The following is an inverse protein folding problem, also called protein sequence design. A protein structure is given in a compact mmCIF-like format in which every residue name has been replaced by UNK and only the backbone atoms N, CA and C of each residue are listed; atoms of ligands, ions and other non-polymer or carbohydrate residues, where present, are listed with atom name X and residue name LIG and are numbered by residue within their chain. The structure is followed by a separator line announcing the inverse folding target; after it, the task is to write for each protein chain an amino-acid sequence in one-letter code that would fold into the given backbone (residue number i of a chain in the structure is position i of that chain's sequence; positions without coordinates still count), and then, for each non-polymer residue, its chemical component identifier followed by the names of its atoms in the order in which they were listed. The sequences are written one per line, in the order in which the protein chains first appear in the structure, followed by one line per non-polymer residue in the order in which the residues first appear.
data_IF_843185124001
#
_entry.id   IF_843185124001
#
_cell.length_a   1.000
_cell.length_b   1.000
_cell.length_c   1.000
_cell.angle_alpha   90.00
_cell.angle_beta   90.00
_cell.angle_gamma   90.00
#
_symmetry.space_group_name_H-M   'P 1'
#
loop_
_entity.id
_entity.type
_entity.pdbx_description
1 polymer ?
#
# COMPACT_ATOMS: atom_id res chain seq x y z
N UNK A 1 -11.04 -15.84 13.34
CA UNK A 1 -9.24 -15.23 13.18
C UNK A 1 -8.43 -15.88 14.43
N UNK A 2 -7.08 -16.23 14.00
CA UNK A 2 -6.73 -17.31 15.32
C UNK A 2 -5.27 -17.62 14.78
N UNK A 3 -4.32 -18.05 15.56
CA UNK A 3 -3.16 -18.22 15.34
C UNK A 3 -2.84 -19.35 14.67
N UNK A 4 -2.93 -19.26 13.43
CA UNK A 4 -3.40 -20.53 12.30
C UNK A 4 -2.06 -20.11 11.61
N UNK A 5 -1.27 -20.88 10.97
CA UNK A 5 -0.25 -20.47 9.76
C UNK A 5 -0.99 -20.29 8.32
N UNK A 6 -2.05 -21.41 8.26
CA UNK A 6 -3.35 -21.28 6.73
C UNK A 6 -4.64 -21.10 7.49
N UNK A 7 -5.50 -20.04 6.85
CA UNK A 7 -6.39 -20.40 6.84
C UNK A 7 -7.35 -21.13 5.82
N UNK A 8 -7.90 -22.19 5.84
CA UNK A 8 -8.51 -22.70 4.50
C UNK A 8 -10.05 -22.69 4.47
N UNK A 9 -10.59 -23.15 5.81
CA UNK A 9 -11.91 -23.08 5.75
C UNK A 9 -12.70 -21.70 6.29
N UNK A 10 -13.43 -21.54 5.76
CA UNK A 10 -14.35 -19.83 5.74
C UNK A 10 -13.76 -18.56 5.61
N UNK A 11 -14.68 -17.92 6.07
CA UNK A 11 -14.58 -16.42 5.39
C UNK A 11 -13.30 -15.84 6.61
N UNK A 12 -12.39 -15.26 6.05
CA UNK A 12 -11.45 -14.46 6.13
C UNK A 12 -11.99 -12.89 6.62
N UNK A 13 -12.59 -13.26 8.24
CA UNK A 13 -13.13 -11.77 8.61
C UNK A 13 -11.67 -11.04 8.81
N UNK A 14 -11.03 -11.49 9.12
CA UNK A 14 -9.73 -10.57 9.09
C UNK A 14 -9.91 -9.17 7.95
N UNK A 15 -9.87 -9.64 6.71
CA UNK A 15 -9.78 -8.79 5.63
C UNK A 15 -10.96 -8.17 5.71
N UNK A 16 -12.14 -8.35 6.12
CA UNK A 16 -13.66 -7.48 6.44
C UNK A 16 -12.90 -6.38 7.09
N UNK A 17 -12.33 -7.06 8.59
CA UNK A 17 -12.55 -5.52 9.64
C UNK A 17 -11.43 -4.50 9.26
N UNK A 18 -10.19 -5.30 8.46
CA UNK A 18 -9.01 -4.50 8.05
C UNK A 18 -9.76 -2.89 6.81
N UNK A 19 -9.31 -1.86 8.24
CA UNK A 19 -10.23 -0.60 6.44
C UNK A 19 -11.90 -0.27 7.54
N UNK A 20 -12.18 -1.14 7.84
CA UNK A 20 -13.56 -0.62 8.65
C UNK A 20 -13.69 0.18 9.61
N UNK A 21 -12.29 0.71 10.34
CA UNK A 21 -12.72 1.82 10.97
C UNK A 21 -13.19 1.74 12.32
N UNK A 22 -13.58 0.75 12.93
CA UNK A 22 -14.11 0.07 14.39
C UNK A 22 -15.84 0.29 13.92
N UNK A 23 -16.64 0.16 12.39
CA UNK A 23 -17.44 0.49 11.80
C UNK A 23 -18.15 -0.96 12.23
N UNK A 24 -17.25 -2.01 12.16
CA UNK A 24 -17.93 -3.51 12.49
C UNK A 24 -17.82 -3.94 13.20
N UNK A 25 -17.03 -3.83 14.03
CA UNK A 25 -16.47 -4.23 15.40
C UNK A 25 -15.49 -3.77 16.33
N UNK A 26 -15.23 -3.98 17.79
CA UNK A 26 -14.28 -4.01 18.49
C UNK A 26 -13.53 -4.93 18.65
N UNK A 27 -12.14 -4.60 18.33
CA UNK A 27 -10.89 -5.39 18.34
C UNK A 27 -10.14 -5.52 19.42
N UNK A 28 -10.40 -6.33 20.69
CA UNK A 28 -9.83 -7.04 21.64
C UNK A 28 -8.35 -7.58 21.78
N UNK A 29 -8.54 -8.07 20.96
CA UNK A 29 -7.09 -8.22 20.72
C UNK A 29 -6.41 -8.73 19.03
N UNK A 30 -5.04 -8.50 18.90
CA UNK A 30 -4.94 -8.60 17.17
C UNK A 30 -3.37 -9.40 17.68
N UNK A 31 -3.65 -10.61 16.58
CA UNK A 31 -1.97 -11.36 16.33
C UNK A 31 -1.47 -11.19 15.51
N UNK A 32 -0.36 -10.67 15.24
CA UNK A 32 0.27 -10.15 14.09
C UNK A 32 1.55 -11.44 13.85
N UNK A 33 1.14 -11.47 12.76
CA UNK A 33 2.66 -12.57 11.86
C UNK A 33 3.46 -11.29 11.21
N UNK A 34 4.79 -11.66 11.82
CA UNK A 34 6.07 -10.90 11.69
C UNK A 34 6.85 -12.05 11.12
N UNK A 35 8.16 -11.41 10.50
CA UNK A 35 8.94 -11.60 9.61
C UNK A 35 11.02 -11.37 10.47
N UNK A 36 11.46 -12.22 10.10
CA UNK A 36 12.90 -11.86 10.45
C UNK A 36 12.95 -10.25 9.95
N UNK A 37 14.07 -9.48 10.55
CA UNK A 37 14.74 -8.62 10.14
C UNK A 37 15.20 -8.79 9.06
N UNK A 38 15.71 -8.16 7.76
CA UNK A 38 16.83 -8.41 7.38
C UNK A 38 18.06 -8.14 7.91
N UNK A 39 18.95 -8.72 7.21
CA UNK A 39 20.19 -8.36 7.43
C UNK A 39 20.70 -7.46 7.13
N UNK A 40 20.02 -6.17 6.40
CA UNK A 40 20.56 -4.85 5.78
C UNK A 40 19.28 -4.56 4.71
N UNK A 41 19.05 -3.16 4.93
CA UNK A 41 17.82 -2.10 4.55
C UNK A 41 18.58 -1.01 3.83
N UNK A 42 18.08 -0.91 2.67
CA UNK A 42 18.85 0.36 2.26
C UNK A 42 18.09 0.87 1.42
N UNK A 43 17.96 2.58 1.06
CA UNK A 43 17.15 3.31 -0.15
C UNK A 43 18.16 3.18 -0.81
N UNK A 44 17.72 3.66 -2.24
CA UNK A 44 19.16 3.54 -3.34
C UNK A 44 17.71 4.71 -4.00
N UNK A 45 18.51 5.53 -5.41
CA UNK A 45 17.58 6.10 -6.00
C UNK A 45 18.34 6.16 -7.38
N UNK A 46 17.00 6.29 -8.51
CA UNK A 46 18.14 6.48 -9.70
C UNK A 46 16.89 7.70 -11.00
N UNK A 47 17.54 8.17 -11.44
CA UNK A 47 16.61 8.77 -12.55
C UNK A 47 16.21 7.90 -13.82
N UNK A 48 14.67 8.10 -13.74
CA UNK A 48 13.94 7.53 -14.65
C UNK A 48 12.88 7.44 -14.99
N UNK A 49 12.23 7.70 -16.19
CA UNK A 49 11.01 8.01 -16.79
C UNK A 49 10.74 6.81 -17.10
N UNK A 50 10.82 5.35 -16.74
CA UNK A 50 10.72 4.07 -17.18
C UNK A 50 10.64 3.37 -15.51
N UNK A 51 9.55 3.36 -14.21
CA UNK A 51 9.62 3.44 -13.22
C UNK A 51 9.41 1.49 -13.42
N UNK A 52 8.96 1.34 -14.46
CA UNK A 52 8.02 -0.18 -15.04
C UNK A 52 8.84 -1.17 -15.30
N UNK A 53 10.14 -0.88 -16.04
CA UNK A 53 11.46 -1.50 -16.39
C UNK A 53 12.42 -1.50 -15.12
N UNK A 54 12.62 -0.68 -14.30
CA UNK A 54 13.61 -0.25 -13.48
C UNK A 54 12.51 -1.69 -12.07
N UNK A 55 11.37 -1.60 -12.13
CA UNK A 55 10.48 -3.14 -11.26
C UNK A 55 10.99 -4.22 -11.82
N UNK A 56 10.57 -3.92 -13.53
CA UNK A 56 11.31 -5.38 -13.71
C UNK A 56 12.53 -6.11 -13.65
N UNK A 57 13.64 -4.68 -13.63
CA UNK A 57 15.29 -5.54 -13.10
C UNK A 57 15.29 -6.08 -11.72
N UNK A 58 14.43 -5.50 -10.77
CA UNK A 58 14.30 -5.65 -9.52
C UNK A 58 14.37 -6.70 -9.24
N UNK A 59 15.07 -7.87 -8.34
CA UNK A 59 14.35 -9.09 -7.84
C UNK A 59 13.88 -8.52 -6.18
N UNK A 60 12.50 -8.46 -6.13
CA UNK A 60 12.12 -8.71 -4.90
C UNK A 60 12.17 -7.74 -3.89
N UNK A 61 11.65 -6.14 -5.28
CA UNK A 61 12.43 -4.49 -4.31
C UNK A 61 10.89 -4.71 -2.82
N UNK A 62 11.59 -4.41 -1.45
CA UNK A 62 10.42 -4.41 -0.65
C UNK A 62 9.40 -2.71 -0.90
N UNK A 63 9.95 -1.67 -1.64
CA UNK A 63 9.25 -0.74 -2.52
C UNK A 63 9.97 0.24 -3.34
N UNK A 64 9.01 0.58 -4.43
CA UNK A 64 9.84 1.19 -5.13
C UNK A 64 8.76 2.81 -5.41
N UNK A 65 9.18 3.70 -5.57
CA UNK A 65 8.18 4.87 -5.30
C UNK A 65 8.72 5.63 -6.69
N UNK A 66 7.84 6.48 -7.28
CA UNK A 66 8.20 7.22 -8.05
C UNK A 66 7.32 8.41 -8.89
N UNK A 67 8.15 9.86 -9.33
CA UNK A 67 7.13 10.94 -9.25
C UNK A 67 7.32 11.59 -10.39
N UNK A 68 7.74 10.33 -11.37
CA UNK A 68 7.63 10.52 -13.02
C UNK A 68 8.88 10.86 -13.71
N UNK A 69 9.70 11.07 -12.71
CA UNK A 69 11.37 11.37 -13.28
C UNK A 69 12.65 10.81 -12.59
N UNK A 70 12.69 10.41 -11.49
CA UNK A 70 13.31 10.30 -10.29
C UNK A 70 12.41 8.78 -9.43
N UNK A 71 13.15 7.79 -9.45
CA UNK A 71 12.68 6.60 -8.48
C UNK A 71 13.50 6.26 -7.25
N UNK A 72 13.07 5.96 -6.29
CA UNK A 72 13.42 5.32 -4.71
C UNK A 72 12.96 4.06 -4.38
N UNK A 73 14.19 3.60 -4.46
CA UNK A 73 13.98 1.99 -4.11
C UNK A 73 14.49 1.37 -3.33
N UNK A 74 13.78 0.84 -2.06
CA UNK A 74 14.22 0.23 -0.93
C UNK A 74 14.27 -1.38 -0.87
N UNK A 75 15.61 -1.52 -0.48
CA UNK A 75 16.33 -2.80 -0.86
C UNK A 75 16.37 -3.64 0.18
N UNK A 76 16.02 -5.28 0.79
CA UNK A 76 16.10 -5.71 2.04
C UNK A 76 16.47 -7.13 1.71
N UNK A 77 17.54 -7.66 2.76
CA UNK A 77 17.96 -8.59 2.23
C UNK A 77 19.59 -8.65 2.85
N UNK A 78 20.32 -9.71 2.29
CA UNK A 78 22.22 -9.71 2.29
C UNK A 78 22.64 -8.48 2.00
N UNK A 79 23.75 -8.06 2.37
CA UNK A 79 24.36 -7.12 1.92
C UNK A 79 25.14 -7.28 0.72
N UNK A 80 25.70 -8.54 0.25
CA UNK A 80 26.21 -8.77 -1.45
C UNK A 80 25.06 -8.64 -2.17
N UNK A 81 23.98 -9.08 -1.76
CA UNK A 81 22.93 -9.07 -2.89
C UNK A 81 22.48 -7.70 -3.04
N UNK A 82 21.91 -6.95 -1.87
CA UNK A 82 22.30 -5.39 -2.09
C UNK A 82 22.92 -4.75 -3.48
N UNK A 83 24.47 -4.99 -3.01
CA UNK A 83 25.31 -4.22 -3.88
C UNK A 83 24.87 -4.92 -5.09
N UNK A 84 24.79 -6.15 -5.25
CA UNK A 84 24.99 -6.40 -6.99
C UNK A 84 23.61 -5.77 -7.58
N UNK A 85 22.40 -5.68 -6.96
CA UNK A 85 21.48 -5.47 -6.97
C UNK A 85 21.26 -4.25 -7.51
N UNK A 86 21.79 -3.24 -6.88
CA UNK A 86 21.64 -1.67 -6.92
C UNK A 86 23.09 -1.40 -8.34
N UNK A 87 24.14 -2.49 -8.23
CA UNK A 87 24.90 -1.86 -8.84
C UNK A 87 24.65 -2.60 -10.72
N UNK A 88 23.92 -3.47 -10.75
CA UNK A 88 22.93 -3.83 -11.79
C UNK A 88 22.10 -2.90 -12.40
N UNK A 89 21.10 -2.58 -11.47
CA UNK A 89 19.81 -1.55 -12.11
C UNK A 89 20.77 0.21 -11.82
N UNK A 90 21.91 0.39 -11.80
CA UNK A 90 21.97 1.95 -11.42
C UNK A 90 21.61 2.43 -10.64
N UNK A 91 21.51 1.68 -9.47
CA UNK A 91 21.22 2.90 -8.32
C UNK A 91 22.18 3.38 -7.69
N UNK A 92 21.95 4.70 -6.76
CA UNK A 92 22.76 5.53 -6.33
C UNK A 92 21.87 5.32 -4.81
N UNK A 93 22.82 4.66 -3.56
CA UNK A 93 22.48 4.95 -2.48
C UNK A 93 22.28 6.38 -1.99
N UNK A 94 21.15 6.31 -1.45
CA UNK A 94 20.27 7.62 -0.81
C UNK A 94 19.95 7.20 1.32
N UNK A 95 20.13 8.17 1.70
CA UNK A 95 20.19 8.43 3.37
C UNK A 95 18.29 7.87 3.50
N UNK A 96 17.53 8.92 2.83
CA UNK A 96 15.93 9.10 3.03
C UNK A 96 15.11 8.60 2.26
N UNK A 97 13.86 8.22 2.21
CA UNK A 97 12.78 7.70 1.06
C UNK A 97 12.47 9.08 0.84
N UNK A 98 11.52 9.62 -0.08
CA UNK A 98 10.87 10.60 -0.64
C UNK A 98 9.96 11.12 0.54
N UNK A 99 10.16 12.35 0.62
CA UNK A 99 8.62 13.15 1.35
C UNK A 99 7.53 12.34 0.48
N UNK A 100 6.54 11.96 0.92
CA UNK A 100 5.26 11.36 0.67
C UNK A 100 4.20 12.59 0.55
N UNK A 101 3.52 13.28 -0.77
CA UNK A 101 2.41 14.27 -0.31
C UNK A 101 1.86 14.00 -0.15
N UNK A 102 1.21 14.84 1.37
CA UNK A 102 -0.36 14.41 2.01
C UNK A 102 -1.57 15.04 1.44
N UNK A 103 -1.43 15.84 0.15
CA UNK A 103 -2.87 16.45 -0.20
C UNK A 103 -4.07 14.86 -0.56
N UNK A 104 -3.77 14.02 -1.33
CA UNK A 104 -4.49 12.61 -1.56
C UNK A 104 -3.45 11.77 -1.54
N UNK A 105 -4.25 10.38 -0.68
CA UNK A 105 -4.28 9.22 -0.97
C UNK A 105 -4.71 8.32 -2.29
N UNK A 106 -4.61 7.80 -3.32
CA UNK A 106 -5.44 7.09 -4.18
C UNK A 106 -5.30 5.62 -4.53
N UNK A 107 -5.93 5.34 -4.50
CA UNK A 107 -5.63 3.20 -5.19
C UNK A 107 -6.30 3.99 -6.55
N UNK A 108 -5.25 3.43 -7.09
CA UNK A 108 -5.34 2.97 -9.09
C UNK A 108 -4.66 1.92 -9.11
N UNK A 109 -5.38 1.80 -10.40
CA UNK A 109 -5.00 0.19 -11.46
C UNK A 109 -3.52 0.57 -11.43
N UNK A 110 -2.52 -0.64 -11.05
CA UNK A 110 -1.08 -0.41 -11.49
C UNK A 110 -0.90 0.04 -12.93
N UNK A 111 -1.22 0.20 -14.19
CA UNK A 111 -1.19 0.49 -15.28
C UNK A 111 -1.13 1.84 -15.41
N UNK A 112 -2.64 2.61 -14.37
CA UNK A 112 -2.65 4.08 -14.50
C UNK A 112 -1.58 4.93 -13.64
N UNK A 113 -0.54 3.92 -12.73
CA UNK A 113 0.37 5.17 -11.78
C UNK A 113 1.45 5.92 -12.51
N UNK A 114 1.38 5.16 -14.13
CA UNK A 114 2.72 5.88 -15.02
C UNK A 114 1.87 6.98 -16.06
N UNK A 115 0.45 7.28 -15.74
CA UNK A 115 -0.18 8.58 -16.38
C UNK A 115 -0.93 9.21 -15.18
N UNK A 116 -0.23 9.71 -14.45
CA UNK A 116 0.02 10.18 -13.27
C UNK A 116 0.35 12.01 -13.62
N UNK A 117 -0.41 12.93 -13.44
CA UNK A 117 -0.02 14.48 -13.81
C UNK A 117 0.37 15.17 -12.44
N UNK A 118 0.92 15.98 -12.87
CA UNK A 118 1.02 16.87 -10.79
C UNK A 118 1.73 17.06 -10.41
N UNK A 119 2.16 17.03 -8.99
CA UNK A 119 3.06 16.73 -7.74
C UNK A 119 2.39 15.25 -7.83
N UNK A 120 3.28 14.56 -7.40
CA UNK A 120 2.71 12.81 -6.97
C UNK A 120 4.39 12.36 -6.67
N UNK A 121 3.69 11.24 -5.72
CA UNK A 121 4.77 9.79 -5.57
C UNK A 121 3.81 8.65 -5.68
N UNK A 122 3.88 7.53 -6.75
CA UNK A 122 3.45 6.57 -6.51
C UNK A 122 4.26 5.56 -6.06
N UNK A 123 3.85 4.39 -5.43
CA UNK A 123 3.61 2.80 -4.88
C UNK A 123 3.96 1.83 -6.09
N UNK A 124 5.15 2.22 -7.15
CA UNK A 124 4.96 1.12 -8.06
C UNK A 124 5.10 -0.47 -7.99
N UNK A 125 3.64 -0.99 -8.60
CA UNK A 125 3.53 -2.26 -8.32
C UNK A 125 2.21 -2.76 -7.80
N UNK A 126 1.89 -1.18 -6.76
CA UNK A 126 0.86 -1.76 -5.63
C UNK A 126 -0.26 -0.97 -6.21
N UNK A 127 -0.19 0.02 -6.98
CA UNK A 127 -1.31 1.13 -7.74
C UNK A 127 -1.62 2.06 -6.53
N UNK A 128 -0.61 2.67 -5.05
CA UNK A 128 -0.98 3.33 -4.38
C UNK A 128 0.02 5.15 -5.22
N UNK A 129 -1.06 6.29 -5.35
CA UNK A 129 -0.37 7.52 -5.45
C UNK A 129 -0.58 8.25 -4.68
N UNK A 130 0.04 8.95 -3.98
CA UNK A 130 0.14 10.10 -3.30
C UNK A 130 0.06 11.38 -3.83
N UNK A 131 -0.84 12.71 -4.05
CA UNK A 131 -0.72 13.87 -4.29
C UNK A 131 -0.96 14.79 -3.74
N UNK A 132 0.44 15.78 -3.94
CA UNK A 132 -0.45 16.77 -3.47
C UNK A 132 -1.60 17.81 -3.07
N UNK A 133 -2.34 17.25 -4.45
CA UNK A 133 -3.64 18.04 -4.48
C UNK A 133 -4.69 17.02 -4.16
N UNK A 134 -5.68 17.27 -3.44
CA UNK A 134 -6.84 16.86 -2.78
C UNK A 134 -8.00 15.70 -3.88
N UNK A 135 -7.92 14.72 -3.42
CA UNK A 135 -8.65 13.62 -4.15
C UNK A 135 -10.18 14.34 -4.92
N UNK A 136 -9.92 14.12 -6.13
CA UNK A 136 -11.25 14.43 -6.67
C UNK A 136 -12.94 13.38 -6.13
N UNK A 137 -14.06 14.34 -5.71
CA UNK A 137 -15.00 13.80 -5.21
C UNK A 137 -14.80 12.19 -6.27
N UNK A 138 -15.22 11.13 -4.69
CA UNK A 138 -15.63 9.88 -5.72
C UNK A 138 -17.10 9.55 -5.29
N UNK A 139 -17.35 9.55 -6.67
CA UNK A 139 -18.98 9.06 -6.31
C UNK A 139 -19.14 7.82 -6.31
N UNK A 140 -19.68 7.04 -5.45
CA UNK A 140 -19.65 5.48 -4.56
C UNK A 140 -21.02 5.18 -5.77
N UNK A 141 -20.57 4.07 -6.36
CA UNK A 141 -21.69 3.27 -7.12
C UNK A 141 -22.93 2.66 -5.85
N UNK A 142 -23.50 2.87 -6.50
CA UNK A 142 -24.81 2.58 -5.53
C UNK A 142 -25.03 1.41 -5.41
N UNK A 143 -24.65 -0.15 -5.75
CA UNK A 143 -24.47 -1.03 -5.48
C UNK A 143 -23.28 -1.51 -4.35
N UNK A 144 -22.16 -0.67 -4.50
CA UNK A 144 -21.56 -0.99 -3.06
C UNK A 144 -21.76 0.16 -1.97
N UNK A 145 -22.89 0.99 -1.86
CA UNK A 145 -23.43 1.41 -0.61
C UNK A 145 -24.17 0.58 -0.15
N UNK A 146 -25.27 -0.19 -0.79
CA UNK A 146 -26.14 -1.17 -0.54
C UNK A 146 -25.72 -2.03 0.39
N UNK A 147 -24.38 -2.63 -0.38
CA UNK A 147 -23.84 -3.73 0.23
C UNK A 147 -23.02 -3.08 1.61
N UNK A 148 -22.35 -1.77 1.62
CA UNK A 148 -21.98 -1.76 2.83
C UNK A 148 -22.82 -1.70 4.01
N UNK A 149 -24.12 -0.80 3.80
CA UNK A 149 -24.96 -0.49 4.59
C UNK A 149 -25.68 -1.73 5.24
N UNK A 150 -25.66 -3.03 4.11
CA UNK A 150 -25.84 -4.31 4.16
C UNK A 150 -25.25 -5.20 5.69
N UNK A 151 -24.12 -4.79 4.90
CA UNK A 151 -22.96 -5.35 6.44
C UNK A 151 -22.62 -4.65 7.62
N UNK A 152 -23.08 -3.69 7.29
CA UNK A 152 -23.06 -2.41 8.62
C UNK A 152 -24.34 -3.03 9.62
N UNK A 153 -25.31 -3.27 8.90
CA UNK A 153 -26.73 -3.49 9.81
C UNK A 153 -26.50 -4.98 10.46
N UNK A 154 -25.89 -6.26 9.52
CA UNK A 154 -25.35 -7.48 10.26
C UNK A 154 -24.64 -7.36 11.14
N UNK A 155 -23.43 -6.78 11.39
CA UNK A 155 -22.14 -6.77 12.31
C UNK A 155 -23.00 -5.78 13.55
N UNK A 156 -23.75 -4.52 13.02
CA UNK A 156 -24.29 -3.54 14.23
C UNK A 156 -25.61 -3.22 14.00
N UNK A 157 -26.42 -3.64 14.49
CA UNK A 157 -28.03 -3.44 14.48
C UNK A 157 -28.46 -2.25 15.06
N UNK A 158 -27.79 -2.16 16.06
CA UNK A 158 -27.87 -1.09 16.67
C UNK A 158 -27.56 0.32 16.33
N UNK A 159 -26.01 0.37 15.76
CA UNK A 159 -25.65 1.53 15.59
C UNK A 159 -25.05 1.98 16.20
N UNK A 160 -24.22 1.36 16.94
CA UNK A 160 -23.39 1.66 18.42
C UNK A 160 -22.11 2.01 17.75
N UNK A 161 -21.29 1.44 16.93
CA UNK A 161 -20.16 1.06 16.61
C UNK A 161 -20.00 2.51 15.50
N UNK A 162 -18.94 3.31 16.25
CA UNK A 162 -18.45 4.52 15.62
C UNK A 162 -19.75 4.94 15.13
N UNK A 163 -20.43 5.58 15.41
CA UNK A 163 -21.31 6.05 14.85
C UNK A 163 -20.59 8.07 14.09
N UNK A 164 -21.48 8.45 13.03
CA UNK A 164 -20.80 9.52 12.13
C UNK A 164 -19.61 9.26 11.30
N UNK A 165 -19.13 7.90 11.08
CA UNK A 165 -18.25 7.51 10.22
C UNK A 165 -19.44 6.66 8.84
N UNK A 166 -19.09 7.09 8.02
CA UNK A 166 -19.77 6.40 6.92
C UNK A 166 -18.67 5.23 6.32
N UNK A 167 -19.00 4.06 6.37
CA UNK A 167 -18.04 2.78 5.63
C UNK A 167 -18.35 3.09 4.29
#
# INVERSE_FOLDING_TARGET
GGPTVKNVSGFDLCRLLVGSRGTLGFLAEVILRTRPLAAASQWYTCDTTDAATLLRSLYRPVSVLWNGRKAWVLLEGHPADLAQQSAHAGLIPADTPPHLPTGSRRSVRPSEVFSQAGTFIAEVGVGIVHHADPAPAREREFGVEQIAARIKREFDPEGRLNPGVVV
#
